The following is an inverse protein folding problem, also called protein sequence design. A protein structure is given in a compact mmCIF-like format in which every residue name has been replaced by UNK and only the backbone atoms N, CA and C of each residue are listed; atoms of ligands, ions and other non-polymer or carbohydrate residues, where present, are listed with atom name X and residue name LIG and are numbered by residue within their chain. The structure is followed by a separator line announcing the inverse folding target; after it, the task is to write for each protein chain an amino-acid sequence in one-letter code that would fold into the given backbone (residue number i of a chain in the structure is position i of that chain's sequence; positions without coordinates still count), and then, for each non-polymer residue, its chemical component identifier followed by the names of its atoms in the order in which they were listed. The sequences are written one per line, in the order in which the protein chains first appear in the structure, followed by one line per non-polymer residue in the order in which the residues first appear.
data_IF_007779065856
#
_entry.id   IF_007779065856
#
_cell.length_a   1.000
_cell.length_b   1.000
_cell.length_c   1.000
_cell.angle_alpha   90.00
_cell.angle_beta   90.00
_cell.angle_gamma   90.00
#
_symmetry.space_group_name_H-M   'P 1'
#
loop_
_entity.id
_entity.type
_entity.pdbx_description
1 polymer ?
#
# COMPACT_ATOMS: atom_id res chain seq x y z
N UNK A 1 -43.27 -49.10 26.40
CA UNK A 1 -41.82 -49.56 26.89
C UNK A 1 -40.66 -49.00 26.01
N UNK A 2 -40.52 -47.61 26.63
CA UNK A 2 -39.46 -46.77 25.75
C UNK A 2 -38.28 -46.72 26.41
N UNK A 3 -37.26 -46.91 25.85
CA UNK A 3 -35.94 -46.54 25.99
C UNK A 3 -35.07 -47.25 24.61
N UNK A 4 -34.48 -46.88 23.95
CA UNK A 4 -33.29 -45.66 23.78
C UNK A 4 -32.87 -44.90 22.98
N UNK A 5 -32.04 -43.59 23.20
CA UNK A 5 -30.91 -42.88 23.21
C UNK A 5 -30.05 -43.30 21.84
N UNK A 6 -30.55 -42.10 20.90
CA UNK A 6 -29.51 -40.98 20.75
C UNK A 6 -28.08 -41.07 20.46
N UNK A 7 -27.78 -40.03 19.50
CA UNK A 7 -26.26 -40.23 18.90
C UNK A 7 -25.77 -40.64 17.59
N UNK A 8 -25.93 -39.56 16.78
CA UNK A 8 -25.14 -39.47 15.85
C UNK A 8 -25.12 -38.09 15.15
N UNK A 9 -25.25 -37.19 15.09
CA UNK A 9 -25.53 -35.93 14.72
C UNK A 9 -24.47 -36.00 13.26
N UNK A 10 -25.28 -35.07 12.04
CA UNK A 10 -25.20 -34.21 11.50
C UNK A 10 -23.36 -33.35 11.23
N UNK A 11 -22.96 -33.87 10.16
CA UNK A 11 -21.65 -33.85 9.96
C UNK A 11 -21.63 -32.32 9.02
N UNK A 12 -22.15 -31.32 9.89
CA UNK A 12 -22.22 -30.52 9.06
C UNK A 12 -21.32 -29.54 8.93
N UNK A 13 -20.88 -28.97 7.65
CA UNK A 13 -19.73 -28.09 7.26
C UNK A 13 -19.51 -27.10 7.76
N UNK A 14 -18.55 -27.15 8.83
CA UNK A 14 -17.95 -25.71 8.90
C UNK A 14 -17.18 -25.24 8.33
N UNK A 15 -17.11 -24.14 7.41
CA UNK A 15 -16.09 -23.37 6.82
C UNK A 15 -16.14 -22.62 8.02
N UNK A 16 -14.64 -22.85 8.85
CA UNK A 16 -14.10 -22.07 9.38
C UNK A 16 -13.36 -20.72 8.95
N UNK A 17 -13.82 -19.70 8.92
CA UNK A 17 -13.17 -18.19 8.48
C UNK A 17 -12.40 -18.34 9.11
N UNK A 18 -10.78 -18.67 8.70
CA UNK A 18 -10.10 -18.64 8.83
C UNK A 18 -8.93 -18.01 7.74
N UNK A 19 -8.46 -16.71 7.87
CA UNK A 19 -8.33 -15.95 6.90
C UNK A 19 -6.79 -16.15 6.69
N UNK A 20 -6.39 -16.98 8.50
CA UNK A 20 -4.63 -16.96 8.08
C UNK A 20 -3.77 -17.78 7.28
N UNK A 21 -4.93 -18.68 6.77
CA UNK A 21 -4.41 -20.26 5.65
C UNK A 21 -4.30 -19.72 4.05
N UNK A 22 -2.89 -18.65 3.84
CA UNK A 22 -2.97 -18.41 2.49
C UNK A 22 -2.65 -20.46 1.75
N UNK A 23 -3.67 -20.85 1.57
CA UNK A 23 -3.08 -22.21 0.68
C UNK A 23 -1.92 -21.77 0.17
N UNK A 24 -0.81 -21.77 0.19
CA UNK A 24 0.26 -21.41 -0.57
C UNK A 24 -0.14 -22.98 -2.14
N UNK A 25 -0.48 -22.39 -3.16
CA UNK A 25 -0.97 -23.27 -4.10
C UNK A 25 0.42 -23.80 -4.58
N UNK A 26 1.10 -24.73 -5.06
CA UNK A 26 2.67 -24.57 -4.78
C UNK A 26 3.64 -24.44 -3.94
N UNK A 27 4.39 -25.00 -3.23
CA UNK A 27 5.51 -24.82 -2.27
C UNK A 27 7.12 -24.36 -3.14
N UNK A 28 6.85 -23.23 -4.46
CA UNK A 28 7.55 -22.44 -5.01
C UNK A 28 8.57 -21.39 -4.40
N UNK A 29 8.94 -22.05 -3.26
CA UNK A 29 9.63 -21.24 -2.40
C UNK A 29 10.87 -21.08 -2.76
N UNK A 30 12.03 -20.30 -2.39
CA UNK A 30 13.84 -20.11 -2.69
C UNK A 30 14.31 -22.01 -2.24
N UNK A 31 13.59 -22.49 -0.76
CA UNK A 31 14.05 -23.91 -0.75
C UNK A 31 14.20 -24.77 -1.80
N UNK A 32 12.58 -24.59 -2.76
CA UNK A 32 12.08 -25.64 -3.79
C UNK A 32 13.11 -25.28 -4.79
N UNK A 33 13.03 -23.83 -5.42
CA UNK A 33 13.92 -23.84 -6.19
C UNK A 33 15.77 -24.34 -5.97
N UNK A 34 16.34 -24.13 -4.99
CA UNK A 34 17.46 -24.57 -4.99
C UNK A 34 17.73 -26.05 -4.96
N UNK A 35 16.53 -27.16 -4.50
CA UNK A 35 16.57 -28.33 -4.95
C UNK A 35 16.75 -29.01 -6.16
N UNK A 36 16.01 -27.85 -7.15
CA UNK A 36 15.84 -28.02 -8.40
C UNK A 36 16.87 -27.66 -9.30
N UNK A 37 17.22 -26.67 -8.93
CA UNK A 37 18.43 -25.87 -9.67
C UNK A 37 20.25 -26.76 -9.03
N UNK A 38 20.16 -27.24 -8.39
CA UNK A 38 21.16 -27.98 -7.91
C UNK A 38 22.12 -29.08 -8.87
N UNK A 39 20.79 -29.93 -9.53
CA UNK A 39 20.49 -30.84 -10.24
C UNK A 39 20.98 -30.44 -11.87
N UNK A 40 20.79 -29.06 -12.02
CA UNK A 40 21.28 -28.87 -13.30
C UNK A 40 22.42 -27.77 -13.85
N UNK A 41 22.92 -27.51 -12.36
CA UNK A 41 24.19 -26.65 -12.63
C UNK A 41 25.76 -27.23 -12.05
N UNK A 42 26.37 -26.91 -12.65
CA UNK A 42 27.41 -27.13 -11.97
C UNK A 42 28.08 -26.66 -10.73
N UNK A 43 28.91 -27.99 -9.96
CA UNK A 43 28.96 -27.12 -8.52
C UNK A 43 30.32 -26.35 -8.21
N UNK A 44 30.86 -25.88 -9.02
CA UNK A 44 31.69 -24.76 -9.02
C UNK A 44 30.58 -23.59 -8.48
N UNK A 45 29.59 -23.45 -9.21
CA UNK A 45 28.44 -22.17 -9.39
C UNK A 45 28.14 -22.27 -7.70
N UNK A 46 27.93 -20.97 -7.14
CA UNK A 46 27.12 -20.39 -5.91
C UNK A 46 25.96 -20.59 -6.21
N UNK A 47 25.31 -20.88 -4.98
CA UNK A 47 23.58 -20.77 -5.10
C UNK A 47 23.20 -18.79 -5.40
N UNK A 48 22.38 -18.62 -6.44
CA UNK A 48 21.99 -17.56 -6.34
C UNK A 48 21.09 -17.13 -4.56
N UNK A 49 21.42 -15.70 -5.07
CA UNK A 49 20.46 -15.05 -4.10
C UNK A 49 18.99 -14.58 -3.95
N UNK A 50 18.09 -14.79 -3.39
CA UNK A 50 16.50 -13.92 -3.25
C UNK A 50 16.31 -13.05 -2.48
N UNK A 51 15.13 -12.37 -3.22
CA UNK A 51 15.24 -10.75 -2.33
C UNK A 51 14.39 -10.91 -0.83
N UNK A 52 14.14 -12.08 -0.87
CA UNK A 52 13.54 -12.64 0.85
C UNK A 52 15.14 -12.50 1.75
N UNK A 53 16.10 -12.70 0.99
CA UNK A 53 16.89 -12.58 2.14
C UNK A 53 17.41 -11.38 2.76
N UNK A 54 17.05 -10.12 1.32
CA UNK A 54 17.33 -8.88 1.99
C UNK A 54 16.43 -8.01 2.79
N UNK A 55 15.39 -8.60 2.89
CA UNK A 55 14.02 -8.39 3.48
C UNK A 55 13.63 -8.78 4.66
N UNK A 56 13.33 -7.67 5.62
CA UNK A 56 13.52 -8.55 7.16
C UNK A 56 12.24 -9.32 6.86
N UNK A 57 12.12 -10.72 7.61
CA UNK A 57 10.92 -11.75 7.01
C UNK A 57 9.99 -10.87 7.99
N UNK A 58 8.85 -10.95 6.94
CA UNK A 58 7.64 -10.79 7.56
C UNK A 58 7.36 -11.39 8.73
N UNK A 59 6.60 -10.79 9.95
CA UNK A 59 6.07 -11.31 10.94
C UNK A 59 4.80 -11.52 10.76
N UNK A 60 4.87 -13.13 10.34
CA UNK A 60 3.23 -13.67 10.40
C UNK A 60 2.91 -13.32 11.66
N UNK A 61 1.50 -12.31 11.40
CA UNK A 61 1.26 -11.80 12.90
C UNK A 61 0.46 -12.87 13.70
N UNK A 62 1.23 -13.06 14.74
CA UNK A 62 0.37 -14.72 15.74
C UNK A 62 -0.72 -14.21 16.12
N UNK A 63 -2.05 -14.47 15.76
CA UNK A 63 -3.47 -14.62 16.07
C UNK A 63 -3.29 -14.25 17.92
N UNK A 64 -3.28 -13.04 18.22
CA UNK A 64 -3.34 -12.41 19.69
C UNK A 64 -2.04 -11.73 20.12
N UNK A 65 -1.20 -10.96 19.09
CA UNK A 65 -0.02 -10.32 19.20
C UNK A 65 -0.60 -8.93 20.11
N UNK A 66 -0.45 -8.34 21.13
CA UNK A 66 -1.00 -6.94 22.15
C UNK A 66 -0.83 -5.90 20.76
N UNK A 67 -1.26 -5.27 20.32
CA UNK A 67 -1.56 -4.17 19.45
C UNK A 67 -0.58 -3.25 20.55
N UNK A 68 0.40 -2.57 19.13
CA UNK A 68 1.77 -1.71 20.10
C UNK A 68 1.47 -0.79 20.15
N UNK A 69 1.92 0.34 20.67
CA UNK A 69 1.31 1.78 21.12
C UNK A 69 1.97 2.89 19.87
N UNK A 70 2.91 2.12 18.64
CA UNK A 70 2.79 2.76 17.98
C UNK A 70 3.07 1.92 16.39
N UNK A 71 2.61 2.61 15.28
CA UNK A 71 2.88 2.35 14.08
C UNK A 71 4.63 2.41 13.49
N UNK A 72 4.56 0.98 13.15
CA UNK A 72 6.16 1.37 11.91
C UNK A 72 5.82 1.67 10.15
N UNK A 73 5.88 2.77 10.24
CA UNK A 73 5.64 3.30 8.89
C UNK A 73 7.16 3.18 7.76
N UNK A 74 6.81 2.50 6.84
CA UNK A 74 7.88 2.96 5.88
C UNK A 74 7.07 3.50 4.54
N UNK A 75 7.90 4.77 3.41
CA UNK A 75 7.10 5.45 2.70
C UNK A 75 8.59 5.19 1.60
N UNK A 76 8.49 4.55 0.84
CA UNK A 76 8.83 3.97 -0.58
C UNK A 76 8.36 5.12 -2.03
N UNK A 77 9.89 5.11 -2.60
CA UNK A 77 9.81 5.37 -3.80
C UNK A 77 10.16 4.99 -4.77
N UNK A 78 10.45 4.90 -6.16
CA UNK A 78 11.41 4.28 -6.71
C UNK A 78 12.55 4.74 -7.17
N UNK A 79 13.11 5.78 -6.81
CA UNK A 79 14.33 6.48 -6.88
C UNK A 79 15.07 6.48 -5.28
N UNK A 80 13.86 6.91 -4.25
CA UNK A 80 14.36 7.11 -3.03
C UNK A 80 13.57 6.96 -1.76
N UNK A 81 13.75 6.38 -0.31
CA UNK A 81 13.02 6.11 0.59
C UNK A 81 12.69 6.90 1.78
N UNK A 82 11.90 8.06 0.73
CA UNK A 82 11.63 9.02 2.16
C UNK A 82 12.17 8.63 3.84
N UNK A 83 10.83 7.45 3.99
CA UNK A 83 10.85 7.35 5.45
C UNK A 83 10.92 5.67 5.65
N UNK A 84 11.99 5.21 6.41
CA UNK A 84 12.05 4.07 6.66
C UNK A 84 11.94 3.97 8.18
N UNK A 85 11.39 2.54 8.13
CA UNK A 85 11.18 2.04 9.97
C UNK A 85 10.68 3.13 11.23
N UNK A 86 9.96 4.02 10.84
CA UNK A 86 10.03 4.93 11.97
C UNK A 86 8.60 5.05 12.39
N UNK A 87 8.62 5.61 13.63
CA UNK A 87 7.33 4.78 14.66
C UNK A 87 6.58 6.21 14.25
N UNK A 88 5.50 6.04 14.39
CA UNK A 88 4.32 6.83 13.88
C UNK A 88 2.68 6.81 14.92
N UNK A 89 1.86 7.60 15.19
CA UNK A 89 1.08 7.20 16.11
C UNK A 89 0.53 7.24 14.87
N UNK A 90 -0.24 8.09 13.84
CA UNK A 90 -0.90 8.62 12.90
C UNK A 90 -0.40 8.42 11.26
N UNK A 91 -1.35 8.09 10.36
CA UNK A 91 -1.02 8.60 9.13
C UNK A 91 -2.15 8.43 8.44
N UNK A 92 -2.54 10.02 7.77
CA UNK A 92 -3.34 10.11 6.81
C UNK A 92 -3.34 9.82 5.69
N UNK A 93 -4.17 9.32 4.77
CA UNK A 93 -3.49 8.46 3.61
C UNK A 93 -5.13 8.81 2.20
N UNK A 94 -4.69 9.60 1.29
CA UNK A 94 -5.70 10.01 0.29
C UNK A 94 -5.84 8.02 -0.64
N UNK A 95 -7.10 7.68 -0.29
CA UNK A 95 -7.25 6.42 -0.90
C UNK A 95 -8.34 6.76 -2.12
N UNK A 96 -8.27 6.09 -3.09
CA UNK A 96 -9.29 5.84 -3.64
C UNK A 96 -11.13 6.28 -3.86
N UNK A 97 -11.31 5.50 -2.43
CA UNK A 97 -12.49 5.31 -1.59
C UNK A 97 -12.65 6.97 -1.23
N UNK A 98 -11.94 7.39 -0.66
CA UNK A 98 -11.90 8.45 0.48
C UNK A 98 -10.51 8.42 1.44
N UNK A 99 -10.30 9.41 1.72
CA UNK A 99 -9.05 9.50 2.80
C UNK A 99 -9.44 9.04 4.34
N UNK A 100 -8.14 8.23 4.98
CA UNK A 100 -8.58 7.50 6.22
C UNK A 100 -6.82 7.40 6.62
N UNK A 101 -7.65 7.45 7.96
CA UNK A 101 -6.15 7.14 8.66
C UNK A 101 -5.86 5.92 9.61
N UNK A 102 -4.68 5.43 9.38
CA UNK A 102 -4.35 4.39 9.87
C UNK A 102 -3.34 4.99 11.20
N UNK A 103 -4.06 3.89 11.96
CA UNK A 103 -3.09 4.12 13.38
C UNK A 103 -2.65 2.41 13.97
N UNK A 104 -1.96 2.18 14.84
CA UNK A 104 -1.70 0.75 15.30
C UNK A 104 -2.58 0.09 15.68
N UNK A 105 -2.48 -1.27 14.96
CA UNK A 105 -3.47 -2.23 15.13
C UNK A 105 -4.73 -2.20 14.78
N UNK A 106 -4.29 -1.31 13.29
CA UNK A 106 -5.27 -0.90 12.34
C UNK A 106 -5.57 -2.26 11.15
N UNK A 107 -6.37 -2.82 10.76
CA UNK A 107 -6.94 -3.79 9.93
C UNK A 107 -6.24 -4.40 8.89
N UNK A 108 -5.82 -5.04 8.33
CA UNK A 108 -5.09 -5.47 6.88
C UNK A 108 -5.72 -5.27 5.99
N UNK A 109 -4.96 -3.82 5.14
CA UNK A 109 -5.54 -3.53 4.30
C UNK A 109 -4.92 -3.35 3.00
N UNK A 110 -5.22 -3.49 1.80
CA UNK A 110 -4.38 -2.70 0.33
C UNK A 110 -5.58 -1.69 -0.24
N UNK A 111 -4.60 -0.43 -0.04
CA UNK A 111 -5.25 0.46 -0.55
C UNK A 111 -4.59 1.31 -2.03
N UNK A 112 -5.55 1.44 -2.90
CA UNK A 112 -4.88 2.19 -4.06
C UNK A 112 -5.54 3.66 -3.87
N UNK A 113 -3.31 4.90 -3.77
CA UNK A 113 -3.75 6.02 -3.30
C UNK A 113 -4.07 6.47 -4.74
N UNK A 114 -4.96 7.56 -4.45
CA UNK A 114 -5.44 8.79 -5.24
C UNK A 114 -4.01 10.13 -5.03
N UNK A 115 -4.37 10.72 -6.35
CA UNK A 115 -3.09 11.58 -6.13
C UNK A 115 -3.78 13.23 -4.97
N UNK A 116 -3.06 13.21 -3.87
CA UNK A 116 -3.49 13.90 -2.84
C UNK A 116 -2.30 13.76 -1.40
N UNK A 117 -2.59 14.30 -0.84
CA UNK A 117 -1.55 14.69 0.88
C UNK A 117 -1.73 13.53 1.74
N UNK A 118 -0.46 12.86 1.87
CA UNK A 118 -0.51 12.10 2.66
C UNK A 118 0.69 12.95 3.96
N UNK A 119 -0.37 12.85 4.98
CA UNK A 119 0.10 13.22 6.38
C UNK A 119 0.70 12.19 7.14
N UNK A 120 1.84 12.59 7.56
CA UNK A 120 2.54 11.46 8.79
C UNK A 120 2.40 12.28 10.16
N UNK A 121 2.15 11.86 11.37
CA UNK A 121 1.59 12.25 12.60
C UNK A 121 3.05 11.15 13.46
N UNK A 122 3.85 11.77 13.61
CA UNK A 122 5.50 11.03 14.35
C UNK A 122 5.10 10.90 15.73
N UNK A 123 3.87 12.36 16.15
CA UNK A 123 3.12 12.45 17.53
C UNK A 123 1.90 12.65 17.24
N UNK A 124 1.28 12.70 17.94
CA UNK A 124 -0.13 13.64 18.33
C UNK A 124 -0.45 15.20 17.62
N UNK A 125 0.74 15.50 18.51
CA UNK A 125 0.69 17.29 18.64
C UNK A 125 1.83 17.97 18.35
N UNK A 126 3.09 17.15 17.48
CA UNK A 126 3.78 18.10 17.39
C UNK A 126 4.74 18.09 15.95
N UNK A 127 4.73 16.83 14.97
CA UNK A 127 5.34 16.52 14.28
C UNK A 127 4.61 16.29 13.38
N UNK A 128 4.24 16.85 12.05
CA UNK A 128 3.50 16.91 11.07
C UNK A 128 3.99 16.50 10.36
N UNK A 129 4.57 15.69 9.08
CA UNK A 129 5.15 15.46 7.79
C UNK A 129 3.51 15.38 6.75
N UNK A 130 3.86 16.28 6.17
CA UNK A 130 2.78 16.61 4.78
C UNK A 130 4.00 16.28 3.24
N UNK A 131 3.49 15.20 2.69
CA UNK A 131 4.03 14.72 1.60
C UNK A 131 2.68 14.54 0.73
N UNK A 132 2.78 15.93 -0.51
CA UNK A 132 1.86 15.45 -1.80
C UNK A 132 2.76 13.69 -2.81
N UNK A 133 1.41 13.34 -3.01
CA UNK A 133 1.70 11.52 -3.81
C UNK A 133 0.74 12.06 -4.94
N UNK A 134 1.58 11.37 -6.00
CA UNK A 134 0.76 11.53 -7.01
C UNK A 134 0.20 10.18 -7.64
N UNK A 135 0.63 9.43 -7.22
CA UNK A 135 -0.43 7.63 -7.45
C UNK A 135 0.53 7.01 -6.38
N UNK A 136 -0.46 6.03 -5.81
CA UNK A 136 0.41 4.57 -5.44
C UNK A 136 -0.54 3.24 -4.83
N UNK A 137 0.06 2.83 -3.58
CA UNK A 137 -0.39 1.51 -2.73
C UNK A 137 -0.29 1.60 -1.18
N UNK A 138 -1.16 1.60 -0.67
CA UNK A 138 -0.97 1.76 0.75
C UNK A 138 -0.96 -0.13 1.05
N UNK A 139 -0.02 -0.77 2.40
CA UNK A 139 -0.32 -1.44 2.75
C UNK A 139 -0.36 -1.50 3.88
N UNK A 140 -1.46 -2.12 4.85
CA UNK A 140 -1.47 -1.75 6.40
C UNK A 140 -1.51 -3.60 6.73
N UNK A 141 -0.24 -3.93 7.25
CA UNK A 141 -0.45 -5.11 7.14
C UNK A 141 -0.39 -5.51 9.14
N UNK A 142 -0.81 -6.89 9.14
CA UNK A 142 -1.18 -7.32 10.53
C UNK A 142 -0.33 -7.26 11.76
N UNK A 143 1.00 -7.12 11.71
CA UNK A 143 2.02 -6.81 12.47
C UNK A 143 2.06 -5.12 12.60
N UNK A 144 1.35 -4.45 12.29
CA UNK A 144 1.14 -3.06 12.69
C UNK A 144 2.29 -2.31 11.56
N UNK A 145 2.74 -2.72 10.78
CA UNK A 145 3.66 -1.98 10.02
C UNK A 145 2.85 -1.24 8.93
N UNK A 146 2.89 0.03 7.96
CA UNK A 146 2.23 0.50 6.80
C UNK A 146 3.52 0.72 6.03
N UNK A 147 3.14 0.13 4.94
CA UNK A 147 4.01 0.51 4.13
C UNK A 147 3.56 1.53 2.32
N UNK A 148 3.79 2.44 2.42
CA UNK A 148 3.48 3.49 1.34
C UNK A 148 4.23 3.53 0.01
N UNK A 149 4.08 2.65 -0.72
CA UNK A 149 4.60 2.45 -1.97
C UNK A 149 3.83 3.82 -3.06
N UNK A 150 4.58 5.19 -3.49
CA UNK A 150 4.70 5.63 -4.14
C UNK A 150 5.29 5.56 -5.38
N UNK A 151 4.34 6.52 -6.53
CA UNK A 151 5.65 6.88 -7.83
C UNK A 151 6.28 8.13 -7.58
N UNK A 152 6.00 9.39 -7.12
CA UNK A 152 6.30 10.30 -6.71
C UNK A 152 5.76 11.28 -5.60
N UNK A 153 6.66 11.79 -4.65
CA UNK A 153 6.12 12.43 -3.43
C UNK A 153 7.31 13.55 -3.00
N UNK A 154 6.43 14.70 -3.02
CA UNK A 154 7.06 16.10 -3.15
C UNK A 154 6.67 16.63 -1.48
N UNK A 155 7.31 17.16 -0.69
CA UNK A 155 6.84 18.24 0.80
C UNK A 155 6.54 19.04 0.07
N UNK A 156 5.26 19.72 1.17
CA UNK A 156 4.09 20.88 0.60
C UNK A 156 4.71 21.88 0.52
N UNK A 157 5.92 22.02 1.05
CA UNK A 157 6.98 23.61 0.60
C UNK A 157 7.85 23.66 -0.79
N UNK A 158 8.14 22.44 -0.74
CA UNK A 158 8.93 22.67 -2.16
C UNK A 158 7.74 22.43 -3.15
N UNK A 159 6.61 22.81 -3.29
CA UNK A 159 5.80 22.81 -4.02
C UNK A 159 4.90 24.22 -4.70
N UNK A 160 5.97 24.55 -6.27
CA UNK A 160 5.17 25.95 -6.51
C UNK A 160 3.72 26.53 -6.47
N UNK A 161 2.73 27.07 -6.02
CA UNK A 161 1.74 27.64 -6.39
C UNK A 161 1.46 28.03 -7.85
N UNK A 162 2.30 28.70 -8.17
CA UNK A 162 2.20 29.27 -9.31
C UNK A 162 2.36 28.40 -10.67
N UNK A 163 3.64 27.61 -10.46
CA UNK A 163 3.74 26.43 -11.67
C UNK A 163 2.35 25.43 -11.33
N UNK A 164 1.66 25.27 -10.43
CA UNK A 164 0.61 24.06 -9.97
C UNK A 164 -0.72 24.90 -11.08
N UNK A 165 -0.81 26.52 -10.79
CA UNK A 165 -2.02 26.56 -11.58
C UNK A 165 -1.71 26.91 -12.94
N UNK A 166 -0.82 27.18 -13.25
CA UNK A 166 -0.14 27.14 -14.86
C UNK A 166 -0.44 25.51 -15.69
N UNK A 167 -0.59 24.40 -14.90
CA UNK A 167 -0.51 23.23 -14.85
C UNK A 167 -1.43 22.95 -15.02
N UNK A 168 -2.51 23.54 -14.13
CA UNK A 168 -4.12 23.10 -14.19
C UNK A 168 -4.83 23.52 -15.27
N UNK A 169 -4.54 24.96 -15.68
CA UNK A 169 -4.89 25.96 -16.82
C UNK A 169 -4.82 25.39 -18.08
N UNK A 170 -3.56 24.54 -18.15
CA UNK A 170 -3.03 23.56 -19.53
C UNK A 170 -3.86 22.69 -19.87
N UNK A 171 -4.04 21.97 -19.10
CA UNK A 171 -4.33 20.71 -19.03
C UNK A 171 -5.98 20.65 -19.21
N UNK A 172 -6.82 21.51 -18.48
CA UNK A 172 -8.00 21.92 -18.34
C UNK A 172 -8.46 22.48 -20.35
N UNK A 173 -7.88 23.24 -20.53
CA UNK A 173 -7.83 23.79 -22.00
C UNK A 173 -7.69 22.34 -23.17
N UNK A 174 -6.79 21.54 -22.52
CA UNK A 174 -5.90 19.96 -23.62
C UNK A 174 -7.45 19.45 -23.47
N UNK A 175 -7.96 19.38 -21.72
CA UNK A 175 -9.23 18.31 -22.07
C UNK A 175 -10.37 18.83 -22.69
N UNK A 176 -10.48 20.19 -22.89
CA UNK A 176 -11.86 20.55 -23.39
C UNK A 176 -11.54 20.56 -24.84
N UNK A 177 -10.28 20.38 -25.45
CA UNK A 177 -9.89 21.00 -27.25
C UNK A 177 -10.20 19.40 -27.59
N UNK A 178 -9.94 17.95 -26.66
CA UNK A 178 -9.48 16.95 -27.07
C UNK A 178 -11.44 16.03 -26.66
N UNK A 179 -12.60 16.75 -25.71
CA UNK A 179 -13.33 15.87 -25.50
C UNK A 179 -14.11 15.77 -26.76
N UNK A 180 -13.76 16.68 -27.84
CA UNK A 180 -14.83 16.92 -29.34
C UNK A 180 -14.53 15.57 -30.15
N UNK A 181 -13.06 15.29 -30.36
CA UNK A 181 -12.17 14.95 -31.66
C UNK A 181 -11.21 14.27 -31.22
N UNK A 182 -10.92 13.99 -30.00
CA UNK A 182 -9.47 13.13 -29.33
C UNK A 182 -9.36 11.83 -29.49
N UNK A 183 -8.49 10.89 -29.21
CA UNK A 183 -8.55 9.69 -29.09
C UNK A 183 -8.39 9.13 -27.99
N UNK A 184 -9.42 8.43 -26.97
CA UNK A 184 -9.78 7.73 -26.09
C UNK A 184 -8.35 7.78 -24.91
N UNK A 185 -7.27 7.79 -25.49
CA UNK A 185 -5.74 7.92 -25.21
C UNK A 185 -5.61 8.99 -24.50
N UNK A 186 -5.78 9.40 -25.15
CA UNK A 186 -5.42 11.46 -25.31
C UNK A 186 -6.23 11.89 -23.86
N UNK A 187 -7.84 11.59 -24.33
CA UNK A 187 -8.41 12.03 -23.71
C UNK A 187 -8.48 11.59 -21.93
N UNK A 188 -8.25 10.63 -21.68
CA UNK A 188 -7.50 9.85 -20.85
C UNK A 188 -6.51 10.40 -19.81
N UNK A 189 -5.78 10.81 -20.68
CA UNK A 189 -4.45 11.92 -19.90
C UNK A 189 -4.37 12.82 -19.82
N UNK A 190 -5.20 13.64 -20.47
CA UNK A 190 -5.69 15.23 -20.26
C UNK A 190 -6.89 14.97 -18.86
N UNK A 191 -7.93 13.89 -18.80
CA UNK A 191 -8.54 14.10 -17.52
C UNK A 191 -7.76 13.85 -15.85
N UNK A 192 -6.49 12.78 -16.27
CA UNK A 192 -5.50 12.53 -14.99
C UNK A 192 -4.44 13.83 -14.57
N UNK A 193 -4.54 14.60 -15.78
CA UNK A 193 -3.67 15.76 -15.72
C UNK A 193 -4.32 16.43 -14.47
N UNK A 194 -5.66 17.10 -15.21
CA UNK A 194 -6.89 17.91 -14.49
C UNK A 194 -6.61 17.76 -13.15
N UNK A 195 -7.20 15.80 -12.80
CA UNK A 195 -7.16 15.55 -11.56
C UNK A 195 -5.98 15.54 -10.93
N UNK A 196 -4.73 15.67 -11.62
CA UNK A 196 -3.43 16.05 -10.57
C UNK A 196 -3.06 17.01 -9.77
N UNK A 197 -3.67 18.13 -10.83
CA UNK A 197 -3.08 19.58 -10.98
C UNK A 197 -3.97 20.19 -10.05
N UNK A 198 -5.17 19.30 -10.14
CA UNK A 198 -6.85 19.92 -9.48
C UNK A 198 -6.07 19.85 -7.87
N UNK A 199 -5.68 18.29 -7.40
CA UNK A 199 -5.63 17.74 -5.85
C UNK A 199 -4.64 18.69 -5.78
N UNK A 200 -3.14 18.98 -6.21
CA UNK A 200 -2.34 19.67 -5.98
C UNK A 200 -2.45 21.31 -5.80
N UNK A 201 -3.45 21.96 -6.16
CA UNK A 201 -4.22 23.30 -6.38
C UNK A 201 -4.83 23.01 -4.70
N UNK A 202 -5.24 22.28 -4.62
CA UNK A 202 -6.64 21.66 -2.87
C UNK A 202 -5.41 21.78 -2.10
N UNK A 203 -4.24 21.22 -2.13
CA UNK A 203 -3.26 20.75 -1.32
C UNK A 203 -2.45 22.09 -0.81
N UNK A 204 -2.40 22.87 -1.45
CA UNK A 204 -1.09 24.40 -1.69
C UNK A 204 -2.55 25.29 -1.00
N UNK A 205 -3.49 25.45 -1.51
CA UNK A 205 -4.65 26.66 -0.98
C UNK A 205 -4.94 26.38 0.50
N UNK A 206 -4.87 25.23 0.99
CA UNK A 206 -5.38 24.82 2.21
C UNK A 206 -4.42 24.93 3.69
#
# INVERSE_FOLDING_TARGET
MFRQVAQRLACTARRGLSTSAVCREGDKGPAEFLKKFSPHVSSTLSPPSFPSEFLPKAKEAEEGAAVPEKLTLNFFLPHETTVKDSKVDLVLLPALTGDFGVMPGHVPTVAQLRPGVVTVHKTLDKEIEKYFVSSGFAFVHADSSTDVCAVEAVKLEDLDPEAVRAGLAEYTAKLGALQAKGDDYEIAAAQIGVEVYSAMNAAVGA
#
